data_IF_780842945633
#
_entry.id   IF_780842945633
#
_cell.length_a   1.000
_cell.length_b   1.000
_cell.length_c   1.000
_cell.angle_alpha   90.00
_cell.angle_beta   90.00
_cell.angle_gamma   90.00
#
_symmetry.space_group_name_H-M   'P 1'
#
loop_
_entity.id
_entity.type
_entity.pdbx_description
1 polymer ?
#
# COMPACT_ATOMS: atom_id res chain seq x y z
N UNK A 1 48.64 -3.51 42.93
CA UNK A 1 48.10 -2.90 41.45
C UNK A 1 46.52 -2.80 41.78
N UNK A 2 45.61 -1.65 41.64
CA UNK A 2 44.52 -1.74 41.58
C UNK A 2 43.66 -1.78 39.88
N UNK A 3 42.24 -2.49 40.20
CA UNK A 3 41.92 -2.47 38.60
C UNK A 3 41.03 -1.13 38.23
N UNK A 4 41.59 -0.62 36.83
CA UNK A 4 40.24 0.43 36.67
C UNK A 4 39.16 -0.13 36.29
N UNK A 5 38.46 1.00 37.17
CA UNK A 5 36.82 0.58 36.94
C UNK A 5 36.26 0.91 35.74
N UNK A 6 36.25 0.82 34.41
CA UNK A 6 35.72 1.32 32.90
C UNK A 6 34.05 1.80 33.36
N UNK A 7 33.93 3.20 33.37
CA UNK A 7 32.54 3.97 33.30
C UNK A 7 31.83 3.89 32.03
N UNK A 8 30.46 3.13 32.04
CA UNK A 8 29.70 2.92 30.54
C UNK A 8 29.25 4.23 30.60
N UNK A 9 28.77 4.32 29.48
CA UNK A 9 28.06 5.59 28.89
C UNK A 9 26.61 5.34 28.30
N UNK A 10 26.12 5.19 29.33
CA UNK A 10 24.01 5.05 29.63
C UNK A 10 23.88 6.21 29.90
N UNK A 11 24.26 7.42 30.25
CA UNK A 11 23.31 8.30 29.90
C UNK A 11 23.00 9.02 29.11
N UNK A 12 24.22 9.57 28.15
CA UNK A 12 23.89 10.29 27.15
C UNK A 12 22.42 10.23 26.22
N UNK A 13 22.52 8.95 25.95
CA UNK A 13 21.40 8.50 24.96
C UNK A 13 20.00 8.47 25.19
N UNK A 14 19.63 8.21 26.48
CA UNK A 14 18.70 8.32 27.63
C UNK A 14 18.17 10.04 27.33
N UNK A 15 18.84 10.97 27.99
CA UNK A 15 18.91 12.43 28.38
C UNK A 15 18.38 12.89 26.44
N UNK A 16 19.12 12.42 25.34
CA UNK A 16 18.78 13.11 23.96
C UNK A 16 17.48 12.63 23.39
N UNK A 17 17.03 11.41 23.54
CA UNK A 17 15.55 10.54 23.72
C UNK A 17 14.54 11.58 24.55
N UNK A 18 14.93 12.28 25.64
CA UNK A 18 13.83 12.72 26.16
C UNK A 18 13.59 13.81 26.47
N UNK A 19 14.86 14.73 25.34
CA UNK A 19 14.72 16.60 25.16
C UNK A 19 13.77 16.53 23.75
N UNK A 20 14.37 14.97 22.72
CA UNK A 20 13.33 15.41 21.74
C UNK A 20 11.99 14.85 21.70
N UNK A 21 11.40 14.44 22.87
CA UNK A 21 10.14 13.82 22.61
C UNK A 21 9.06 15.40 23.43
N UNK A 22 9.96 15.89 23.94
CA UNK A 22 9.15 17.60 24.72
C UNK A 22 9.23 18.67 23.45
N UNK A 23 9.53 18.06 22.25
CA UNK A 23 9.44 19.32 21.00
C UNK A 23 8.27 18.45 19.97
N UNK A 24 7.92 17.55 20.23
CA UNK A 24 6.63 16.76 18.93
C UNK A 24 5.64 17.44 19.31
N UNK A 25 4.68 17.58 18.39
CA UNK A 25 3.40 18.13 18.31
C UNK A 25 2.48 16.57 18.71
N UNK A 26 3.00 15.83 17.96
CA UNK A 26 2.36 14.66 18.48
C UNK A 26 3.51 13.71 18.79
N UNK A 27 3.20 12.63 19.85
CA UNK A 27 3.78 11.57 20.15
C UNK A 27 3.81 10.39 19.39
N UNK A 28 2.83 10.33 18.87
CA UNK A 28 1.95 9.04 18.25
C UNK A 28 1.44 9.08 16.90
N UNK A 29 1.67 8.32 15.68
CA UNK A 29 1.10 8.90 14.96
C UNK A 29 0.27 7.23 14.15
N UNK A 30 -0.89 7.00 13.77
CA UNK A 30 -1.93 6.25 13.40
C UNK A 30 -2.10 6.45 11.58
N UNK A 31 -1.36 5.88 11.10
CA UNK A 31 -1.51 6.55 9.62
C UNK A 31 -2.51 4.74 8.77
N UNK A 32 -3.49 5.16 8.56
CA UNK A 32 -4.44 3.98 7.90
C UNK A 32 -4.92 4.34 6.59
N UNK A 33 -4.21 3.21 6.10
CA UNK A 33 -4.75 3.42 4.36
C UNK A 33 -5.26 2.31 3.99
N UNK A 34 -6.86 3.50 3.59
CA UNK A 34 -8.33 2.29 2.89
C UNK A 34 -7.94 1.99 1.41
N UNK A 35 -7.02 0.77 1.42
CA UNK A 35 -6.50 0.49 0.02
C UNK A 35 -7.62 0.89 -1.36
N UNK A 36 -7.46 1.45 -2.55
CA UNK A 36 -8.52 1.41 -3.35
C UNK A 36 -9.45 2.46 -3.19
N UNK A 37 -10.09 3.59 -1.80
CA UNK A 37 -10.79 4.44 -1.58
C UNK A 37 -10.67 5.51 -2.05
N UNK A 38 -10.81 5.67 -3.76
CA UNK A 38 -10.91 6.79 -4.06
C UNK A 38 -12.00 7.59 -3.70
N UNK A 39 -11.99 8.49 -4.16
CA UNK A 39 -13.50 9.68 -4.28
C UNK A 39 -13.34 10.93 -5.32
N UNK A 40 -13.58 10.26 -6.63
CA UNK A 40 -13.78 10.81 -7.53
C UNK A 40 -12.51 11.34 -8.62
N UNK A 41 -12.69 10.89 -10.03
CA UNK A 41 -11.40 10.93 -11.00
C UNK A 41 -10.74 12.17 -10.95
N UNK A 42 -9.62 11.63 -11.50
CA UNK A 42 -8.19 13.03 -11.66
C UNK A 42 -8.43 13.79 -12.74
N UNK A 43 -8.34 14.66 -13.15
CA UNK A 43 -8.16 15.15 -14.18
C UNK A 43 -7.07 14.19 -15.58
N UNK A 44 -6.37 13.30 -15.36
CA UNK A 44 -5.48 12.76 -16.35
C UNK A 44 -6.03 11.66 -16.13
N UNK A 45 -7.50 10.51 -15.53
CA UNK A 45 -7.79 9.55 -15.48
C UNK A 45 -7.63 8.83 -16.98
N UNK A 46 -8.28 9.87 -18.37
CA UNK A 46 -7.87 9.84 -19.29
C UNK A 46 -7.27 9.42 -19.93
N UNK A 47 -5.92 9.80 -19.71
CA UNK A 47 -4.39 8.95 -19.32
C UNK A 47 -4.37 7.24 -19.54
N UNK A 48 -4.78 7.23 -18.72
CA UNK A 48 -4.81 5.80 -17.71
C UNK A 48 -5.88 4.74 -18.28
N UNK A 49 -6.63 5.66 -19.20
CA UNK A 49 -7.94 4.25 -19.91
C UNK A 49 -9.33 4.58 -19.25
N UNK A 50 -9.24 5.40 -17.95
CA UNK A 50 -10.38 5.21 -16.69
C UNK A 50 -11.36 6.43 -17.54
N UNK A 51 -12.81 6.20 -16.89
CA UNK A 51 -13.77 6.87 -16.98
C UNK A 51 -14.25 8.41 -16.73
N UNK A 52 -14.53 8.92 -16.99
CA UNK A 52 -13.96 10.39 -16.35
C UNK A 52 -15.21 10.26 -15.52
N UNK A 53 -15.81 10.20 -15.32
CA UNK A 53 -17.38 9.32 -14.09
C UNK A 53 -16.49 8.34 -12.63
N UNK A 54 -15.64 8.06 -13.34
CA UNK A 54 -14.66 6.85 -11.74
C UNK A 54 -14.98 7.91 -10.44
N UNK A 55 -15.17 7.08 -9.99
CA UNK A 55 -15.68 7.74 -8.34
C UNK A 55 -16.12 6.56 -7.67
N UNK A 56 -14.83 5.48 -6.49
CA UNK A 56 -15.29 4.81 -5.68
C UNK A 56 -16.09 5.02 -4.68
N UNK A 57 -16.27 5.50 -3.66
CA UNK A 57 -17.18 6.49 -2.52
C UNK A 57 -18.64 6.62 -3.50
N UNK A 58 -18.43 7.60 -4.42
CA UNK A 58 -19.29 8.26 -4.97
C UNK A 58 -20.32 7.20 -5.62
N UNK A 59 -19.88 6.54 -6.34
CA UNK A 59 -20.61 5.49 -7.20
C UNK A 59 -21.11 4.30 -6.28
N UNK A 60 -19.88 3.96 -5.26
CA UNK A 60 -20.54 2.99 -4.58
C UNK A 60 -22.36 3.92 -3.40
N UNK A 61 -21.76 4.67 -3.13
CA UNK A 61 -22.96 5.26 -2.21
C UNK A 61 -24.02 5.43 -2.95
N UNK A 62 -23.57 5.98 -4.24
CA UNK A 62 -25.15 6.30 -5.22
C UNK A 62 -26.03 5.03 -5.76
N UNK A 63 -25.18 3.85 -6.05
CA UNK A 63 -25.54 2.73 -6.40
C UNK A 63 -26.40 1.84 -5.35
N UNK A 64 -25.59 1.99 -3.76
CA UNK A 64 -26.51 1.18 -2.73
C UNK A 64 -27.01 2.04 -1.51
N UNK A 65 -26.57 3.20 -1.44
CA UNK A 65 -26.23 3.89 -0.55
C UNK A 65 -25.14 3.58 0.71
N UNK A 66 -24.83 4.35 1.69
CA UNK A 66 -23.71 4.19 2.50
C UNK A 66 -24.18 5.44 3.91
N UNK A 67 -23.86 4.24 4.72
CA UNK A 67 -24.10 4.99 6.21
C UNK A 67 -22.99 4.81 7.19
N UNK A 68 -22.44 5.95 6.97
CA UNK A 68 -20.80 6.29 7.49
C UNK A 68 -21.06 7.26 8.48
N UNK A 69 -21.56 7.21 9.44
CA UNK A 69 -21.69 8.43 10.66
C UNK A 69 -20.61 8.79 11.31
N UNK A 70 -19.90 8.06 11.32
CA UNK A 70 -18.72 8.18 12.30
C UNK A 70 -17.77 9.21 11.03
N UNK A 71 -17.28 8.77 10.09
CA UNK A 71 -16.83 9.19 8.97
C UNK A 71 -17.00 10.57 8.80
N UNK A 72 -18.61 10.80 8.80
CA UNK A 72 -18.84 12.02 8.23
C UNK A 72 -18.62 12.69 9.27
N UNK A 73 -18.96 12.41 10.35
CA UNK A 73 -18.36 13.31 11.47
C UNK A 73 -17.07 13.49 11.86
N UNK A 74 -16.03 13.29 10.84
CA UNK A 74 -14.77 13.23 10.88
C UNK A 74 -14.55 14.14 9.67
N UNK A 75 -15.24 14.58 8.50
CA UNK A 75 -15.31 15.74 7.70
C UNK A 75 -15.46 14.82 5.89
N UNK A 76 -15.50 13.43 6.57
CA UNK A 76 -15.64 12.56 4.59
C UNK A 76 -17.16 13.29 3.77
N UNK A 77 -18.04 13.74 4.40
CA UNK A 77 -18.85 14.61 3.59
C UNK A 77 -18.74 15.89 3.15
N UNK A 78 -17.99 16.33 4.05
CA UNK A 78 -17.34 17.83 3.88
C UNK A 78 -16.34 18.02 2.22
N UNK A 79 -15.63 16.68 1.97
CA UNK A 79 -14.75 16.50 0.92
C UNK A 79 -15.75 16.84 -0.10
N UNK A 80 -16.24 16.14 -0.26
CA UNK A 80 -17.37 16.00 -1.52
C UNK A 80 -18.88 15.21 -0.88
N UNK A 81 -20.13 15.98 -1.62
CA UNK A 81 -20.95 15.31 -1.13
C UNK A 81 -21.39 14.01 -1.06
N UNK A 82 -21.93 12.59 -0.88
CA UNK A 82 -22.23 11.33 -1.05
C UNK A 82 -23.36 11.21 -0.50
N UNK A 83 -24.32 10.29 -0.92
CA UNK A 83 -25.15 9.48 -0.70
C UNK A 83 -25.25 8.75 0.51
N UNK A 84 -26.02 9.53 1.47
CA UNK A 84 -25.91 9.06 2.90
C UNK A 84 -24.92 9.21 3.92
N UNK A 85 -23.87 9.94 3.20
CA UNK A 85 -23.11 10.23 4.33
C UNK A 85 -22.67 12.25 3.62
N UNK A 86 -24.38 13.22 5.07
CA UNK A 86 -24.35 14.65 4.77
C UNK A 86 -22.45 15.27 5.11
N UNK A 87 -22.57 16.34 4.64
CA UNK A 87 -21.42 17.40 5.07
C UNK A 87 -22.08 17.54 6.61
N UNK A 88 -21.11 17.70 7.81
CA UNK A 88 -20.40 18.12 8.93
C UNK A 88 -20.86 19.90 9.12
N UNK A 89 -21.55 20.07 9.61
CA UNK A 89 -21.88 21.48 10.28
C UNK A 89 -20.34 21.77 11.19
N UNK A 90 -20.00 20.84 11.94
CA UNK A 90 -18.78 21.29 12.34
C UNK A 90 -17.89 19.97 12.70
N UNK A 91 -17.12 19.60 11.75
CA UNK A 91 -16.30 18.18 11.64
C UNK A 91 -15.64 18.13 12.59
N UNK A 92 -15.28 16.99 13.44
CA UNK A 92 -14.46 16.35 14.47
C UNK A 92 -12.76 16.40 13.88
N UNK A 93 -12.92 16.02 12.75
CA UNK A 93 -11.55 16.56 12.06
C UNK A 93 -11.32 17.38 11.08
N UNK A 94 -9.76 16.98 10.82
CA UNK A 94 -9.43 17.99 9.21
C UNK A 94 -9.95 17.24 7.93
N UNK A 95 -10.18 17.80 7.14
CA UNK A 95 -10.11 16.95 5.95
C UNK A 95 -9.88 17.56 4.48
N UNK A 96 -9.68 17.11 3.88
CA UNK A 96 -9.29 17.12 2.28
C UNK A 96 -9.08 15.88 1.67
N UNK A 97 -8.51 16.59 0.34
CA UNK A 97 -8.44 15.26 -0.62
C UNK A 97 -7.07 15.74 -1.40
N UNK A 98 -6.34 14.60 -1.83
CA UNK A 98 -5.04 14.51 -2.08
C UNK A 98 -5.01 13.95 -3.71
N UNK A 99 -4.45 14.59 -4.65
CA UNK A 99 -3.79 13.92 -5.92
C UNK A 99 -2.90 12.74 -5.50
N UNK A 100 -2.44 12.61 -7.03
CA UNK A 100 -1.43 11.42 -7.21
C UNK A 100 -0.71 11.73 -8.24
N UNK A 101 0.90 12.33 -7.72
CA UNK A 101 2.02 13.07 -7.82
C UNK A 101 2.52 11.95 -9.63
N UNK A 102 2.68 10.93 -9.04
CA UNK A 102 3.44 9.90 -9.71
C UNK A 102 2.21 9.69 -10.40
N UNK A 103 2.83 8.84 -12.30
CA UNK A 103 1.86 8.57 -12.85
C UNK A 103 1.57 6.94 -12.48
N UNK A 104 1.18 6.93 -11.85
CA UNK A 104 0.45 5.10 -11.16
C UNK A 104 -0.85 5.36 -11.09
N UNK A 105 -1.61 3.94 -10.82
CA UNK A 105 -2.49 3.74 -10.24
C UNK A 105 -2.95 2.39 -9.49
N UNK A 106 -1.32 2.17 -8.68
CA UNK A 106 -1.23 0.99 -7.95
C UNK A 106 -0.58 1.09 -6.82
N UNK A 107 -1.19 -0.14 -5.73
CA UNK A 107 -0.99 0.12 -4.27
C UNK A 107 0.95 0.24 -4.07
N UNK A 108 1.94 -0.01 -4.46
CA UNK A 108 3.18 -0.16 -4.95
C UNK A 108 3.44 1.73 -5.04
N UNK A 109 2.84 2.42 -6.55
CA UNK A 109 2.82 3.65 -6.89
C UNK A 109 2.37 4.81 -5.37
N UNK A 110 1.20 4.58 -4.99
CA UNK A 110 0.80 4.87 -3.91
C UNK A 110 1.48 5.19 -2.54
N UNK A 111 1.49 4.30 -2.49
CA UNK A 111 2.52 3.89 -0.54
C UNK A 111 3.66 4.37 -1.07
N UNK A 112 4.40 4.43 -1.93
CA UNK A 112 5.77 4.93 -2.34
C UNK A 112 6.11 6.90 -2.60
N UNK A 113 4.73 7.20 -2.97
CA UNK A 113 4.39 8.48 -3.22
C UNK A 113 4.18 9.00 -1.24
N UNK A 114 3.19 8.50 -0.07
CA UNK A 114 3.43 9.15 0.57
C UNK A 114 4.40 9.11 1.43
N UNK A 115 5.37 8.13 0.96
CA UNK A 115 7.06 7.95 1.69
C UNK A 115 7.53 9.12 1.09
N UNK A 116 7.73 9.98 0.06
CA UNK A 116 8.11 10.94 -0.60
C UNK A 116 8.43 10.39 -1.61
N UNK A 117 8.50 9.18 -2.37
CA UNK A 117 8.90 8.83 -3.72
C UNK A 117 8.24 8.95 -4.98
N UNK A 118 8.54 10.36 -5.92
CA UNK A 118 7.68 10.77 -6.93
C UNK A 118 8.24 9.51 -8.33
N UNK A 119 7.69 8.36 -9.02
CA UNK A 119 7.74 8.29 -10.13
C UNK A 119 8.11 9.54 -11.28
N UNK A 120 9.05 9.22 -11.80
CA UNK A 120 9.09 10.03 -13.15
C UNK A 120 8.12 9.02 -14.49
N UNK A 121 8.05 7.59 -14.28
CA UNK A 121 6.95 7.00 -15.15
C UNK A 121 6.61 5.94 -14.56
N UNK A 122 5.40 5.63 -15.12
CA UNK A 122 4.46 4.29 -14.51
C UNK A 122 5.80 3.30 -14.37
N UNK A 123 5.02 2.15 -13.42
CA UNK A 123 5.98 0.52 -14.33
C UNK A 123 5.52 0.16 -15.46
N UNK A 124 6.15 -0.49 -16.24
CA UNK A 124 5.26 -0.90 -17.46
C UNK A 124 5.02 -1.80 -17.63
N UNK A 125 4.08 -2.01 -18.25
CA UNK A 125 3.05 -2.94 -18.46
C UNK A 125 3.67 -3.79 -20.28
N UNK A 126 3.61 -5.06 -19.72
CA UNK A 126 3.98 -5.88 -21.07
C UNK A 126 2.56 -6.49 -21.38
N UNK A 127 1.90 -6.06 -22.16
CA UNK A 127 0.46 -6.73 -22.60
C UNK A 127 0.56 -8.13 -23.63
N UNK A 128 1.78 -7.47 -24.44
CA UNK A 128 2.31 -8.91 -25.68
C UNK A 128 3.54 -9.42 -25.34
N UNK A 129 3.57 -9.84 -24.29
CA UNK A 129 5.17 -10.35 -23.53
C UNK A 129 5.91 -9.54 -23.28
N UNK A 130 7.14 -10.03 -22.84
CA UNK A 130 8.23 -9.30 -22.54
C UNK A 130 9.23 -9.35 -23.70
N UNK A 131 10.14 -8.42 -24.21
CA UNK A 131 11.08 -8.15 -25.16
C UNK A 131 11.63 -9.27 -25.50
N UNK A 132 11.90 -9.90 -26.60
CA UNK A 132 12.85 -11.25 -27.13
C UNK A 132 14.21 -10.83 -26.29
N UNK A 133 14.82 -9.39 -26.20
CA UNK A 133 16.05 -9.39 -25.64
C UNK A 133 16.13 -9.78 -24.12
N UNK A 134 15.29 -9.74 -23.70
CA UNK A 134 14.80 -9.96 -21.96
C UNK A 134 14.54 -11.70 -21.91
N UNK A 135 13.94 -11.76 -22.98
CA UNK A 135 13.61 -13.12 -22.85
C UNK A 135 15.16 -13.87 -22.81
N UNK A 136 15.59 -13.69 -23.99
CA UNK A 136 16.85 -14.25 -24.60
C UNK A 136 18.10 -14.62 -23.40
N UNK A 137 18.14 -13.58 -22.50
CA UNK A 137 18.99 -12.79 -21.49
C UNK A 137 18.44 -13.63 -20.26
N UNK A 138 17.09 -14.01 -19.80
CA UNK A 138 16.69 -14.80 -18.81
C UNK A 138 16.97 -16.47 -18.82
N UNK A 139 16.26 -16.99 -20.49
CA UNK A 139 16.57 -18.01 -20.58
C UNK A 139 18.23 -19.08 -20.69
N UNK A 140 19.36 -17.83 -21.31
CA UNK A 140 20.56 -18.14 -21.01
C UNK A 140 21.14 -18.06 -19.33
N UNK A 141 20.62 -16.71 -19.22
CA UNK A 141 20.98 -17.03 -17.30
C UNK A 141 20.48 -18.32 -16.23
N UNK A 142 19.46 -18.81 -17.02
CA UNK A 142 18.73 -19.82 -15.54
C UNK A 142 19.23 -21.32 -16.57
N UNK A 143 19.46 -21.15 -17.67
CA UNK A 143 20.42 -22.43 -18.68
C UNK A 143 18.82 -23.29 -19.18
N UNK A 144 17.79 -22.66 -19.31
CA UNK A 144 16.74 -23.41 -19.77
C UNK A 144 15.44 -22.42 -20.63
N UNK A 145 15.13 -23.32 -21.61
CA UNK A 145 14.06 -22.28 -22.58
C UNK A 145 12.75 -22.43 -21.82
N UNK A 146 11.81 -21.07 -21.83
CA UNK A 146 10.92 -20.37 -21.66
C UNK A 146 9.36 -21.10 -22.40
N UNK A 147 8.16 -21.52 -21.33
CA UNK A 147 6.88 -21.97 -22.10
C UNK A 147 5.52 -20.16 -22.19
N UNK A 148 5.30 -20.21 -23.52
CA UNK A 148 4.33 -18.75 -23.02
C UNK A 148 5.89 -17.20 -23.35
N UNK A 149 4.91 -16.30 -22.54
CA UNK A 149 5.40 -15.01 -22.83
C UNK A 149 4.43 -14.25 -23.75
N UNK A 150 3.27 -14.41 -22.55
CA UNK A 150 2.23 -13.56 -23.18
C UNK A 150 1.21 -12.98 -21.82
N UNK A 151 0.24 -12.40 -22.04
CA UNK A 151 -0.51 -11.92 -20.86
C UNK A 151 -1.40 -12.93 -20.82
N UNK A 152 -1.85 -13.33 -19.71
CA UNK A 152 -3.02 -14.95 -19.38
C UNK A 152 -3.19 -14.90 -18.02
N UNK A 153 -4.30 -15.75 -17.76
CA UNK A 153 -4.88 -15.98 -16.34
C UNK A 153 -3.63 -17.23 -15.88
N UNK A 154 -3.64 -17.10 -14.75
CA UNK A 154 -2.24 -17.83 -14.17
C UNK A 154 -2.94 -19.17 -13.65
N UNK A 155 -4.71 -19.36 -13.70
CA UNK A 155 -4.79 -20.62 -13.59
C UNK A 155 -5.03 -21.58 -15.08
N UNK A 156 -5.81 -20.71 -15.99
CA UNK A 156 -5.49 -20.89 -17.49
C UNK A 156 -4.36 -21.69 -17.92
N UNK A 157 -3.34 -20.46 -17.59
CA UNK A 157 -1.84 -20.79 -18.64
C UNK A 157 -1.59 -22.22 -17.75
N UNK A 158 -1.46 -22.27 -16.70
CA UNK A 158 -0.90 -23.60 -16.08
C UNK A 158 -1.74 -24.56 -16.08
N UNK A 159 -3.07 -24.53 -16.33
CA UNK A 159 -3.97 -25.83 -17.11
C UNK A 159 -3.76 -26.62 -18.59
N UNK A 160 -3.79 -25.30 -19.51
CA UNK A 160 -2.89 -24.97 -20.44
C UNK A 160 -1.67 -25.72 -21.12
N UNK A 161 -0.27 -25.26 -20.08
CA UNK A 161 0.53 -25.78 -20.19
C UNK A 161 1.43 -26.47 -19.21
N UNK A 162 0.75 -26.81 -18.01
CA UNK A 162 1.39 -27.89 -17.12
C UNK A 162 1.74 -28.91 -17.52
N UNK A 163 1.17 -29.55 -17.79
CA UNK A 163 1.99 -31.42 -19.37
C UNK A 163 3.05 -30.51 -20.13
N UNK A 164 3.07 -29.89 -20.32
CA UNK A 164 4.00 -29.72 -21.66
C UNK A 164 5.26 -28.98 -20.73
N UNK A 165 5.58 -28.23 -19.51
CA UNK A 165 6.12 -28.04 -18.41
C UNK A 165 6.85 -29.15 -17.66
N UNK A 166 6.07 -30.04 -17.50
CA UNK A 166 6.15 -31.20 -16.48
C UNK A 166 7.56 -32.03 -17.42
N UNK A 167 7.32 -32.39 -18.68
CA UNK A 167 7.55 -32.94 -19.88
C UNK A 167 9.36 -32.58 -20.44
N UNK A 168 9.14 -31.53 -20.38
CA UNK A 168 10.55 -30.68 -21.16
C UNK A 168 11.32 -29.34 -19.38
N UNK A 169 10.80 -29.42 -18.77
CA UNK A 169 11.26 -29.17 -17.82
C UNK A 169 11.54 -27.46 -17.79
N UNK A 170 10.63 -26.51 -18.80
CA UNK A 170 10.35 -25.52 -19.52
C UNK A 170 9.82 -24.89 -18.52
N UNK A 171 10.40 -23.90 -17.43
CA UNK A 171 9.75 -22.79 -16.65
C UNK A 171 8.35 -22.06 -17.52
N UNK A 172 6.93 -21.73 -17.07
CA UNK A 172 5.81 -21.16 -17.68
C UNK A 172 6.01 -19.83 -17.29
N UNK A 173 6.43 -18.46 -18.57
CA UNK A 173 6.81 -16.80 -18.38
C UNK A 173 5.37 -16.63 -18.35
N UNK A 174 4.98 -15.81 -17.76
CA UNK A 174 3.36 -14.49 -18.28
C UNK A 174 3.41 -13.54 -17.77
N UNK A 175 2.63 -12.54 -18.04
CA UNK A 175 2.18 -11.31 -17.57
C UNK A 175 0.43 -11.44 -17.07
N UNK A 176 0.22 -10.17 -16.72
CA UNK A 176 -0.76 -10.00 -16.63
C UNK A 176 -1.62 -8.90 -16.87
N UNK A 177 -2.90 -7.84 -16.21
CA UNK A 177 -2.95 -6.62 -16.37
C UNK A 177 -1.90 -5.74 -15.55
N UNK A 178 -1.84 -6.17 -14.65
CA UNK A 178 -0.72 -5.68 -13.94
C UNK A 178 0.67 -5.38 -14.43
N UNK A 179 1.74 -4.66 -13.24
CA UNK A 179 2.98 -4.85 -14.20
C UNK A 179 4.46 -5.83 -13.08
N UNK A 180 3.68 -7.18 -13.85
CA UNK A 180 4.38 -8.10 -13.02
C UNK A 180 4.96 -9.08 -14.35
N UNK A 181 5.90 -9.86 -14.01
CA UNK A 181 6.79 -10.65 -14.62
C UNK A 181 6.56 -12.23 -13.76
N UNK A 182 5.39 -13.09 -14.30
CA UNK A 182 5.32 -14.64 -13.39
C UNK A 182 6.08 -15.47 -14.24
N UNK A 183 6.76 -16.47 -13.33
CA UNK A 183 6.72 -17.58 -13.95
C UNK A 183 6.37 -18.81 -12.61
N UNK A 184 5.59 -19.82 -13.57
CA UNK A 184 4.83 -21.23 -12.89
C UNK A 184 5.96 -22.06 -13.24
N UNK A 185 5.94 -22.71 -11.86
CA UNK A 185 6.80 -23.74 -12.28
C UNK A 185 6.26 -25.70 -11.44
N UNK A 186 5.75 -26.52 -11.69
CA UNK A 186 5.47 -27.91 -10.50
C UNK A 186 6.70 -28.14 -9.68
N UNK A 187 6.38 -28.29 -8.86
CA UNK A 187 7.38 -28.39 -7.69
C UNK A 187 8.17 -29.39 -7.68
N UNK A 188 7.32 -30.71 -8.44
CA UNK A 188 8.47 -31.87 -8.86
C UNK A 188 9.47 -31.53 -9.46
N UNK A 189 9.15 -30.92 -10.88
CA UNK A 189 9.78 -30.51 -11.92
C UNK A 189 10.51 -29.55 -11.87
N UNK A 190 10.40 -28.36 -10.84
CA UNK A 190 11.46 -27.46 -10.64
C UNK A 190 11.25 -27.24 -9.63
N UNK A 191 12.41 -27.67 -8.09
CA UNK A 191 11.76 -27.79 -6.66
C UNK A 191 11.93 -26.02 -6.83
N UNK A 192 11.13 -25.81 -5.22
CA UNK A 192 11.22 -24.69 -4.87
C UNK A 192 12.47 -23.78 -4.77
N UNK A 193 13.39 -23.93 -4.09
CA UNK A 193 14.64 -23.19 -4.14
C UNK A 193 15.12 -22.82 -5.92
N UNK A 194 15.06 -23.78 -6.53
CA UNK A 194 15.38 -23.69 -8.11
C UNK A 194 14.30 -22.60 -9.12
N UNK A 195 12.98 -22.38 -8.67
CA UNK A 195 12.11 -21.69 -8.79
C UNK A 195 12.10 -20.36 -7.99
N UNK A 196 12.38 -20.06 -7.07
CA UNK A 196 12.89 -18.87 -6.42
C UNK A 196 14.26 -18.20 -6.87
N UNK A 197 15.33 -18.75 -7.39
CA UNK A 197 16.58 -18.35 -7.57
C UNK A 197 16.47 -18.00 -9.10
N UNK A 198 15.62 -18.32 -10.35
CA UNK A 198 15.01 -18.09 -11.36
C UNK A 198 14.62 -16.77 -11.25
N UNK A 199 13.38 -16.50 -10.35
CA UNK A 199 12.65 -15.26 -10.15
C UNK A 199 13.70 -14.49 -10.16
N UNK A 200 14.62 -14.51 -8.62
CA UNK A 200 15.81 -13.31 -8.56
C UNK A 200 16.54 -12.94 -9.93
N UNK A 201 16.88 -14.17 -10.85
CA UNK A 201 17.54 -14.03 -11.52
C UNK A 201 16.60 -13.25 -12.97
N UNK A 202 15.61 -12.95 -12.89
CA UNK A 202 14.21 -12.38 -13.49
C UNK A 202 14.47 -11.23 -12.98
N UNK A 203 14.21 -11.21 -11.82
CA UNK A 203 14.60 -9.33 -11.29
C UNK A 203 15.71 -8.65 -11.39
N UNK A 204 17.15 -9.01 -11.18
CA UNK A 204 17.93 -8.57 -11.54
C UNK A 204 18.22 -8.39 -13.34
N UNK A 205 17.91 -8.84 -14.11
CA UNK A 205 17.51 -8.45 -15.48
C UNK A 205 16.57 -7.45 -15.32
N UNK A 206 15.10 -7.79 -15.17
CA UNK A 206 14.60 -6.83 -15.31
C UNK A 206 14.75 -5.27 -14.49
N UNK A 207 15.35 -4.45 -15.56
CA UNK A 207 16.09 -3.27 -14.83
C UNK A 207 15.16 -2.10 -16.14
N UNK A 208 15.54 -0.57 -15.61
CA UNK A 208 15.30 0.49 -16.08
C UNK A 208 13.97 0.52 -16.73
N UNK A 209 14.21 0.50 -18.13
CA UNK A 209 12.70 0.77 -18.97
C UNK A 209 11.80 -0.66 -18.92
N UNK A 210 12.32 -1.73 -18.81
CA UNK A 210 11.67 -3.39 -18.03
C UNK A 210 11.28 -3.54 -16.83
N UNK A 211 11.82 -2.21 -16.19
CA UNK A 211 11.42 -2.74 -14.44
C UNK A 211 10.20 -2.85 -14.39
N UNK A 212 9.82 -4.11 -13.86
CA UNK A 212 8.16 -4.05 -13.54
C UNK A 212 8.04 -4.21 -12.44
N UNK A 213 6.99 -3.84 -11.63
CA UNK A 213 6.67 -3.80 -10.27
C UNK A 213 7.05 -4.78 -9.03
N UNK A 214 6.37 -6.32 -9.81
CA UNK A 214 7.19 -7.47 -9.03
C UNK A 214 7.46 -8.60 -10.36
N UNK A 215 8.12 -9.31 -9.79
CA UNK A 215 8.82 -10.68 -10.22
C UNK A 215 8.00 -11.57 -9.20
N UNK A 216 7.32 -12.30 -9.71
CA UNK A 216 6.37 -13.90 -8.83
C UNK A 216 6.30 -15.20 -9.27
N UNK A 217 7.00 -15.83 -8.20
CA UNK A 217 7.12 -17.02 -8.60
C UNK A 217 5.70 -17.86 -8.16
N UNK A 218 5.44 -18.45 -8.90
CA UNK A 218 3.91 -18.95 -8.73
C UNK A 218 3.78 -20.89 -9.07
N UNK A 219 4.61 -21.48 -7.98
CA UNK A 219 4.27 -22.77 -7.59
C UNK A 219 2.85 -23.01 -7.99
N UNK A 220 3.04 -24.77 -7.90
CA UNK A 220 1.82 -25.58 -8.24
C UNK A 220 2.36 -27.03 -8.47
N UNK A 221 1.46 -27.89 -7.82
CA UNK A 221 0.97 -29.28 -7.95
C UNK A 221 0.04 -29.90 -8.30
N UNK A 222 0.14 -31.31 -8.82
CA UNK A 222 -1.49 -31.98 -8.98
C UNK A 222 -0.22 -32.30 -10.71
N UNK A 223 -1.71 -33.14 -11.14
CA UNK A 223 -1.42 -33.94 -12.36
C UNK A 223 -2.48 -33.45 -13.83
N UNK A 224 -1.72 -33.60 -15.23
CA UNK A 224 -2.90 -32.98 -16.04
C UNK A 224 -4.34 -32.84 -16.03
N UNK A 225 -5.23 -31.95 -16.25
CA UNK A 225 -6.78 -31.91 -15.65
C UNK A 225 -7.21 -31.54 -14.64
N UNK A 226 -5.99 -31.77 -13.67
CA UNK A 226 -6.24 -31.29 -12.09
C UNK A 226 -4.93 -30.20 -11.30
N UNK A 227 -4.26 -29.30 -11.84
CA UNK A 227 -3.43 -28.50 -11.57
C UNK A 227 -3.50 -27.42 -10.46
N UNK A 228 -3.11 -27.69 -9.07
CA UNK A 228 -3.30 -26.68 -8.08
C UNK A 228 -2.34 -25.83 -7.54
N UNK A 229 -2.22 -24.37 -7.67
CA UNK A 229 -1.30 -23.74 -7.28
C UNK A 229 -1.32 -24.06 -5.66
N UNK A 230 0.16 -23.55 -5.23
CA UNK A 230 0.45 -23.85 -3.55
C UNK A 230 0.54 -22.42 -3.11
N UNK A 231 0.80 -22.25 -1.76
CA UNK A 231 0.57 -21.66 -0.88
C UNK A 231 2.15 -20.82 -1.15
N UNK A 232 3.12 -21.57 -1.69
CA UNK A 232 4.46 -21.44 -1.85
C UNK A 232 4.67 -20.16 -2.88
N UNK A 233 3.87 -19.50 -3.21
CA UNK A 233 4.52 -18.25 -4.11
C UNK A 233 5.02 -17.04 -3.43
N UNK A 234 6.27 -16.64 -4.19
CA UNK A 234 6.88 -15.82 -3.46
C UNK A 234 6.95 -14.66 -4.42
N UNK A 235 7.01 -13.27 -4.21
CA UNK A 235 7.14 -12.22 -4.66
C UNK A 235 8.10 -10.74 -4.45
N UNK A 236 8.87 -10.98 -5.46
CA UNK A 236 10.40 -10.52 -5.97
C UNK A 236 9.70 -8.70 -6.14
N UNK A 237 9.56 -7.76 -5.49
CA UNK A 237 9.22 -6.34 -5.57
C UNK A 237 10.24 -5.82 -5.64
N UNK A 238 10.22 -4.56 -6.62
CA UNK A 238 11.33 -3.62 -6.86
C UNK A 238 11.68 -2.85 -5.33
N UNK A 239 12.91 -2.98 -4.77
CA UNK A 239 13.06 -2.19 -4.15
C UNK A 239 12.90 -0.90 -3.57
N UNK A 240 12.36 -0.33 -2.53
CA UNK A 240 11.71 1.46 -3.15
C UNK A 240 12.99 2.36 -2.60
N UNK A 241 13.17 3.38 -4.06
CA UNK A 241 14.51 3.86 -3.65
C UNK A 241 14.87 5.00 -1.94
N UNK A 242 16.31 5.00 -2.39
CA UNK A 242 16.47 5.17 -0.78
C UNK A 242 15.97 6.60 -0.63
N UNK A 243 16.36 7.31 0.85
CA UNK A 243 15.76 8.49 1.33
C UNK A 243 14.48 8.72 1.77
N UNK A 244 13.41 7.47 1.66
CA UNK A 244 12.31 7.50 1.69
C UNK A 244 11.73 7.68 3.22
N UNK A 245 10.98 8.23 3.40
CA UNK A 245 10.08 8.69 4.98
C UNK A 245 10.85 7.18 6.33
N UNK A 246 10.39 6.57 5.98
CA UNK A 246 10.75 5.26 6.43
C UNK A 246 12.16 5.28 6.71
N UNK A 247 13.16 5.60 6.10
CA UNK A 247 14.26 5.92 6.37
C UNK A 247 14.93 6.30 7.16
N UNK A 248 14.31 8.32 6.40
CA UNK A 248 14.28 9.03 7.79
C UNK A 248 13.94 8.48 9.03
N UNK A 249 12.67 8.13 9.12
CA UNK A 249 12.19 7.98 10.66
C UNK A 249 13.16 6.93 11.71
N UNK A 250 14.01 6.05 10.87
CA UNK A 250 14.57 4.94 11.46
C UNK A 250 16.19 5.84 11.34
N UNK A 251 16.77 6.41 11.15
CA UNK A 251 17.81 7.64 10.74
C UNK A 251 17.40 8.29 12.14
N UNK A 252 16.12 8.76 12.49
CA UNK A 252 15.82 9.67 13.77
C UNK A 252 15.78 9.00 15.07
N UNK A 253 15.70 7.55 14.51
CA UNK A 253 15.09 6.83 15.88
C UNK A 253 13.64 6.64 16.36
N UNK A 254 12.74 7.23 15.24
CA UNK A 254 11.60 6.76 15.52
C UNK A 254 11.11 5.50 14.89
N UNK A 255 10.29 4.89 16.21
CA UNK A 255 9.66 3.40 15.70
C UNK A 255 8.92 3.45 14.58
N UNK A 256 8.94 2.53 13.23
CA UNK A 256 7.75 2.37 12.41
C UNK A 256 7.14 0.82 12.96
N UNK A 257 5.85 1.10 12.98
CA UNK A 257 5.40 -0.53 12.87
C UNK A 257 4.12 -0.69 12.22
N UNK A 258 4.61 -1.88 11.14
CA UNK A 258 3.68 -1.84 10.38
C UNK A 258 2.55 -3.07 10.10
N UNK A 259 1.49 -2.48 9.68
CA UNK A 259 0.03 -3.50 9.66
C UNK A 259 -0.43 -3.96 8.51
N UNK A 260 -0.60 -4.97 8.63
CA UNK A 260 -1.01 -5.45 6.83
C UNK A 260 0.22 -5.65 5.58
N UNK A 261 0.06 -5.24 4.85
CA UNK A 261 1.01 -5.34 3.53
C UNK A 261 2.09 -4.24 3.34
N UNK A 262 2.02 -3.29 4.71
CA UNK A 262 3.51 -2.83 4.90
C UNK A 262 4.69 -3.31 4.40
N UNK A 263 4.81 -4.05 5.49
CA UNK A 263 6.33 -4.27 5.19
C UNK A 263 6.27 -5.46 3.81
N UNK A 264 5.69 -5.65 3.19
CA UNK A 264 5.53 -6.21 1.78
C UNK A 264 5.83 -5.28 0.82
N UNK A 265 5.15 -4.43 0.89
CA UNK A 265 5.19 -2.75 -0.07
C UNK A 265 6.48 -2.73 0.29
N UNK A 266 7.04 -2.38 1.10
CA UNK A 266 8.04 -1.02 1.55
C UNK A 266 9.87 -2.62 1.92
N UNK A 267 9.41 -3.83 1.31
CA UNK A 267 10.22 -4.53 1.66
C UNK A 267 10.99 -4.79 3.09
N UNK A 268 10.36 -4.45 3.97
CA UNK A 268 10.52 -4.27 5.76
C UNK A 268 11.49 -3.15 5.76
N UNK A 269 11.92 -2.17 4.53
CA UNK A 269 12.95 -1.14 4.92
C UNK A 269 12.59 -0.32 6.22
N UNK A 270 12.88 0.15 7.14
CA UNK A 270 12.61 1.14 7.88
C UNK A 270 11.37 0.47 9.01
N UNK A 271 11.00 -0.43 8.71
CA UNK A 271 10.08 -1.13 9.58
C UNK A 271 10.83 -1.98 10.79
N UNK A 272 10.46 -1.90 11.89
CA UNK A 272 10.70 -2.59 13.14
C UNK A 272 10.07 -3.77 13.78
N UNK A 273 8.55 -3.35 13.91
CA UNK A 273 7.77 -4.59 13.91
C UNK A 273 6.81 -4.33 12.72
N UNK A 274 6.24 -5.63 12.84
CA UNK A 274 4.95 -5.82 11.59
C UNK A 274 4.05 -7.14 12.34
N UNK A 275 2.72 -6.61 11.97
CA UNK A 275 2.00 -7.68 11.98
C UNK A 275 0.99 -7.89 10.57
N UNK A 276 1.25 -9.07 10.14
CA UNK A 276 0.05 -9.60 8.84
C UNK A 276 -1.07 -9.34 9.39
N UNK A 277 -1.98 -9.35 8.16
CA UNK A 277 -3.18 -9.42 8.25
C UNK A 277 -4.26 -10.60 7.79
N UNK A 278 -5.25 -11.00 7.70
CA UNK A 278 -5.70 -12.09 6.56
C UNK A 278 -7.20 -11.49 5.90
N UNK A 279 -7.62 -10.36 6.59
CA UNK A 279 -8.83 -8.92 6.27
C UNK A 279 -8.82 -8.16 7.02
N UNK A 280 -9.84 -7.21 6.37
CA UNK A 280 -10.21 -5.68 7.22
C UNK A 280 -10.13 -6.05 8.53
N UNK A 281 -10.69 -7.04 9.13
CA UNK A 281 -11.59 -7.23 10.61
C UNK A 281 -10.31 -7.53 11.37
N UNK A 282 -9.45 -8.23 10.47
CA UNK A 282 -8.38 -8.67 11.43
C UNK A 282 -6.94 -7.70 11.11
N UNK A 283 -6.81 -6.38 10.46
CA UNK A 283 -6.39 -5.47 10.10
C UNK A 283 -6.83 -4.15 11.39
N UNK A 284 -8.17 -4.15 11.73
CA UNK A 284 -9.00 -3.06 12.57
C UNK A 284 -8.41 -3.62 13.94
N UNK A 285 -8.55 -5.07 14.06
CA UNK A 285 -7.81 -5.63 15.70
C UNK A 285 -6.50 -5.46 15.71
N UNK A 286 -5.54 -5.67 15.22
CA UNK A 286 -4.39 -5.43 15.00
C UNK A 286 -3.48 -3.91 14.85
N UNK A 287 -4.50 -3.24 14.44
CA UNK A 287 -4.23 -1.58 14.71
C UNK A 287 -4.26 -1.58 16.50
N UNK A 288 -5.39 -2.06 16.80
CA UNK A 288 -5.62 -1.75 17.92
C UNK A 288 -4.91 -2.48 19.05
N UNK A 289 -4.43 -3.66 18.56
CA UNK A 289 -2.71 -3.94 19.47
C UNK A 289 -1.85 -3.35 18.74
N UNK A 290 -1.70 -2.62 17.91
CA UNK A 290 -0.26 -2.20 17.38
C UNK A 290 -0.32 -0.94 18.47
N UNK A 291 -1.33 -0.18 18.45
CA UNK A 291 -1.54 0.78 19.46
C UNK A 291 -1.66 0.76 20.75
N UNK A 292 -1.85 -0.45 21.51
CA UNK A 292 -1.61 -0.68 23.06
C UNK A 292 -0.05 -1.21 22.61
N UNK A 293 0.84 -1.46 21.98
CA UNK A 293 2.20 -2.11 21.80
C UNK A 293 3.57 -0.80 21.58
N UNK A 294 2.47 0.50 21.14
CA UNK A 294 3.74 1.40 20.47
C UNK A 294 3.06 2.58 21.25
N UNK A 295 4.25 3.15 22.05
CA UNK A 295 3.98 4.35 22.85
C UNK A 295 4.19 5.98 22.15
N UNK A 296 4.78 5.72 21.31
CA UNK A 296 5.44 6.54 20.44
C UNK A 296 5.92 6.17 18.85
N UNK A 297 5.78 7.06 17.90
CA UNK A 297 6.28 6.73 16.54
C UNK A 297 5.33 6.59 15.91
N UNK A 298 5.20 5.50 14.70
CA UNK A 298 4.72 5.81 13.40
C UNK A 298 3.83 3.97 13.45
N UNK A 299 2.33 3.95 13.77
CA UNK A 299 1.93 2.86 13.12
C UNK A 299 1.25 3.20 11.78
N UNK A 300 1.77 2.35 10.68
CA UNK A 300 1.17 2.31 9.19
C UNK A 300 0.32 1.62 9.15
N UNK A 301 -0.57 1.75 8.09
CA UNK A 301 -1.45 0.22 8.69
C UNK A 301 -1.74 0.58 6.88
N UNK A 302 -2.26 -1.10 6.40
CA UNK A 302 -2.92 -1.17 5.04
C UNK A 302 -4.11 -2.45 5.24
N UNK A 303 -5.35 -1.58 4.62
CA UNK A 303 -6.26 -2.31 5.02
C UNK A 303 -7.04 -2.97 3.60
N UNK A 304 -6.09 -4.03 3.34
CA UNK A 304 -5.74 -4.19 1.90
C UNK A 304 -7.27 -5.05 1.05
N UNK A 305 -8.39 -5.17 1.88
CA UNK A 305 -9.53 -6.03 1.49
C UNK A 305 -10.47 -5.20 0.78
N UNK A 306 -10.12 -4.14 0.47
CA UNK A 306 -11.32 -3.02 -0.28
C UNK A 306 -10.86 -3.45 -1.72
N UNK A 307 -9.29 -3.06 -1.85
CA UNK A 307 -9.06 -3.80 -3.56
C UNK A 307 -9.32 -4.94 -3.38
N UNK A 308 -8.75 -6.00 -3.15
CA UNK A 308 -8.45 -7.19 -3.73
C UNK A 308 -9.53 -7.98 -3.66
N UNK A 309 -10.74 -7.47 -2.30
CA UNK A 309 -11.70 -8.63 -2.21
C UNK A 309 -13.03 -7.94 -3.00
N UNK A 310 -12.86 -6.51 -3.38
CA UNK A 310 -14.06 -5.64 -3.71
C UNK A 310 -13.78 -4.70 -4.70
N UNK A 311 -12.82 -3.94 -4.90
CA UNK A 311 -12.49 -3.29 -5.64
C UNK A 311 -12.31 -4.05 -7.57
N UNK A 312 -11.12 -5.02 -7.35
CA UNK A 312 -10.94 -5.94 -8.82
C UNK A 312 -12.37 -7.05 -8.63
N UNK A 313 -13.37 -6.96 -8.05
CA UNK A 313 -14.31 -7.73 -8.15
C UNK A 313 -15.91 -7.36 -8.53
N UNK A 314 -15.38 -5.66 -8.86
CA UNK A 314 -16.36 -5.53 -9.12
C UNK A 314 -17.71 -5.45 -8.01
N UNK A 315 -17.50 -5.87 -6.64
CA UNK A 315 -18.16 -6.56 -5.74
C UNK A 315 -18.43 -4.87 -4.99
N UNK A 316 -19.52 -4.27 -5.33
CA UNK A 316 -20.17 -2.89 -4.80
C UNK A 316 -21.01 -3.17 -3.62
N UNK A 317 -21.68 -4.18 -3.49
CA UNK A 317 -22.41 -4.87 -2.26
C UNK A 317 -20.87 -4.88 -1.11
N UNK A 318 -20.48 -5.63 -1.44
CA UNK A 318 -19.54 -5.85 -0.37
C UNK A 318 -18.47 -4.94 -0.08
N UNK A 319 -18.28 -3.73 -1.23
CA UNK A 319 -17.07 -2.82 -0.89
C UNK A 319 -18.17 -1.48 0.14
N UNK A 320 -18.86 -1.40 0.01
CA UNK A 320 -20.18 -0.78 1.28
C UNK A 320 -20.23 -1.54 2.31
N UNK A 321 -20.75 -2.55 2.26
CA UNK A 321 -20.52 -3.40 3.55
C UNK A 321 -19.40 -3.00 4.52
N UNK A 322 -18.02 -2.97 3.40
CA UNK A 322 -16.57 -2.99 4.46
C UNK A 322 -16.47 -2.17 4.83
N UNK A 323 -16.82 -0.90 3.97
CA UNK A 323 -17.03 0.33 4.89
C UNK A 323 -17.67 1.00 5.66
N UNK A 324 -18.69 0.23 5.69
CA UNK A 324 -19.83 0.50 7.01
C UNK A 324 -19.22 -0.29 8.36
N UNK A 325 -18.60 -1.43 8.17
CA UNK A 325 -17.49 -1.94 9.16
C UNK A 325 -15.97 -1.03 9.41
N UNK A 326 -15.84 -0.49 9.03
CA UNK A 326 -14.69 0.10 9.28
C UNK A 326 -15.66 1.31 10.05
N UNK A 327 -16.62 2.21 9.50
CA UNK A 327 -17.32 3.15 10.29
C UNK A 327 -18.19 2.89 11.96
N UNK A 328 -18.12 1.73 11.70
CA UNK A 328 -18.97 0.95 12.76
C UNK A 328 -17.60 0.61 14.30
N UNK A 329 -16.52 0.50 13.71
CA UNK A 329 -15.15 0.21 14.60
C UNK A 329 -14.55 1.71 15.20
N UNK A 330 -14.69 2.46 13.84
CA UNK A 330 -14.65 4.02 14.91
C UNK A 330 -14.86 4.27 15.73
N UNK A 331 -16.05 4.39 16.53
CA UNK A 331 -15.98 4.38 17.91
C UNK A 331 -15.13 3.80 18.93
N UNK A 332 -14.59 2.45 18.52
CA UNK A 332 -13.44 1.74 19.46
C UNK A 332 -12.30 2.37 19.46
N UNK A 333 -11.97 2.60 18.00
CA UNK A 333 -10.76 3.13 17.45
C UNK A 333 -9.99 4.38 18.18
N UNK A 334 -11.16 5.98 18.30
CA UNK A 334 -11.11 6.79 18.38
C UNK A 334 -11.23 6.47 20.14
N UNK A 335 -11.47 6.20 20.46
CA UNK A 335 -11.58 5.81 22.25
C UNK A 335 -10.48 5.07 22.63
N UNK A 336 -9.34 4.70 21.85
CA UNK A 336 -8.45 3.96 22.30
C UNK A 336 -7.26 5.14 21.86
N UNK A 337 -7.61 6.23 21.45
CA UNK A 337 -6.17 7.35 20.99
C UNK A 337 -6.31 7.97 22.03
N UNK A 338 -4.72 8.41 22.63
CA UNK A 338 -4.18 8.87 23.53
C UNK A 338 -4.22 10.49 23.18
N UNK A 339 -4.12 11.56 24.28
CA UNK A 339 -4.31 12.81 24.16
C UNK A 339 -2.90 13.55 23.41
N UNK A 340 -1.83 12.56 22.91
CA UNK A 340 -0.67 12.74 22.36
C UNK A 340 -0.94 12.16 20.76
N UNK A 341 -1.74 11.47 20.52
CA UNK A 341 -2.09 11.15 19.21
C UNK A 341 -2.57 11.46 18.35
N UNK A 342 -1.93 11.34 16.54
CA UNK A 342 -2.82 11.87 15.05
C UNK A 342 -3.13 10.42 14.57
N UNK A 343 -4.39 10.53 14.40
CA UNK A 343 -4.66 9.63 13.64
C UNK A 343 -5.14 9.87 11.75
N UNK A 344 -4.60 9.57 11.03
CA UNK A 344 -4.87 10.09 9.52
C UNK A 344 -5.58 8.87 8.88
N UNK A 345 -6.25 9.31 7.83
CA UNK A 345 -6.85 7.92 7.16
C UNK A 345 -7.22 8.30 5.87
N UNK A 346 -6.34 7.69 4.73
CA UNK A 346 -6.31 8.20 3.58
C UNK A 346 -6.73 6.51 2.70
N UNK A 347 -6.21 6.55 1.30
CA UNK A 347 -6.14 5.81 0.19
C UNK A 347 -4.74 6.31 -0.38
N UNK A 348 -4.53 4.88 -1.18
CA UNK A 348 -3.19 5.02 -2.16
C UNK A 348 -3.63 5.31 -3.96
N UNK A 349 -5.14 4.88 -3.86
CA UNK A 349 -5.88 4.90 -5.55
C UNK A 349 -7.35 4.70 -5.43
N UNK A 350 -7.73 4.80 -6.62
CA UNK A 350 -8.98 4.49 -6.41
C UNK A 350 -9.48 2.92 -7.51
N UNK A 351 -10.50 2.08 -7.10
CA UNK A 351 -10.88 1.16 -7.61
C UNK A 351 -12.12 1.23 -8.05
N UNK A 352 -13.04 1.81 -8.46
CA UNK A 352 -14.04 1.71 -8.99
C UNK A 352 -14.99 0.59 -9.05
N UNK A 353 -15.74 -0.40 -8.04
CA UNK A 353 -16.10 -1.45 -8.92
C UNK A 353 -17.69 -1.52 -9.75
N UNK A 354 -18.10 0.04 -10.16
CA UNK A 354 -19.24 0.17 -11.05
C UNK A 354 -18.70 0.56 -12.19
N UNK A 355 -17.48 0.55 -12.80
CA UNK A 355 -16.92 0.76 -14.02
C UNK A 355 -16.67 -0.68 -14.25
N UNK A 356 -16.53 -0.62 -16.14
CA UNK A 356 -16.22 -1.89 -17.21
C UNK A 356 -14.67 -2.08 -16.43
N UNK A 357 -14.15 -3.48 -16.15
CA UNK A 357 -13.58 -4.33 -15.96
C UNK A 357 -12.68 -4.36 -14.55
N UNK A 358 -11.13 -4.78 -13.75
CA UNK A 358 -11.07 -4.74 -12.89
C UNK A 358 -10.13 -4.34 -12.48
N UNK A 359 -9.38 -3.24 -12.86
CA UNK A 359 -8.61 -2.78 -12.59
C UNK A 359 -8.24 -1.10 -11.86
N UNK A 360 -7.43 -0.92 -11.43
CA UNK A 360 -7.45 0.47 -10.43
C UNK A 360 -8.37 1.89 -11.41
N UNK A 361 -8.71 2.47 -10.97
CA UNK A 361 -8.67 4.17 -11.18
C UNK A 361 -8.12 4.78 -10.93
N UNK A 362 -7.85 5.93 -11.43
CA UNK A 362 -6.69 6.79 -11.45
C UNK A 362 -7.42 8.16 -10.94
N UNK A 363 -8.28 8.33 -9.91
CA UNK A 363 -8.71 9.07 -8.74
C UNK A 363 -8.02 9.62 -7.76
N UNK A 364 -9.13 10.94 -7.14
CA UNK A 364 -8.42 11.80 -5.96
C UNK A 364 -8.68 10.50 -4.70
N UNK A 365 -7.57 11.32 -3.50
CA UNK A 365 -8.34 9.99 -2.28
C UNK A 365 -8.56 10.60 -1.12
N UNK A 366 -9.68 10.65 -0.16
CA UNK A 366 -9.73 11.33 0.64
C UNK A 366 -8.56 11.25 2.01
N UNK A 367 -8.66 12.73 2.26
CA UNK A 367 -7.58 12.82 3.64
C UNK A 367 -8.69 13.19 5.05
N UNK A 368 -8.30 12.08 5.97
CA UNK A 368 -9.03 13.00 6.95
C UNK A 368 -7.85 12.78 8.45
N UNK A 369 -7.67 13.76 9.03
CA UNK A 369 -7.07 13.79 10.24
C UNK A 369 -7.63 13.75 11.47
N UNK A 370 -7.84 13.42 12.09
CA UNK A 370 -8.08 13.37 13.69
C UNK A 370 -7.75 13.00 14.91
N UNK A 371 -7.78 13.46 16.02
CA UNK A 371 -6.93 13.36 16.92
C UNK A 371 -7.64 14.39 18.38
N UNK A 372 -7.41 13.50 20.35
CA UNK A 372 -7.53 14.99 21.08
C UNK A 372 -6.80 16.22 20.62
N UNK A 373 -5.93 16.82 20.07
CA UNK A 373 -5.28 17.77 19.85
C UNK A 373 -5.02 17.88 18.20
N UNK A 374 -5.83 17.41 17.67
CA UNK A 374 -6.19 18.18 16.14
C UNK A 374 -7.19 19.11 16.23
N UNK A 375 -7.00 20.24 15.70
CA UNK A 375 -7.69 21.10 15.14
C UNK A 375 -9.10 20.32 14.19
N UNK A 376 -10.60 20.42 14.99
CA UNK A 376 -11.72 20.09 14.23
C UNK A 376 -11.55 21.60 12.99
N UNK A 377 -12.55 21.11 12.17
CA UNK A 377 -13.16 21.78 10.94
C UNK A 377 -12.60 22.31 10.27
N UNK A 378 -11.23 22.13 10.04
CA UNK A 378 -9.84 22.44 9.15
C UNK A 378 -10.47 21.90 7.71
N UNK A 379 -10.51 22.92 6.81
CA UNK A 379 -10.26 22.18 5.23
C UNK A 379 -9.03 22.32 4.74
N UNK A 380 -8.15 20.94 4.45
CA UNK A 380 -6.96 21.03 4.26
C UNK A 380 -7.57 21.47 2.29
N UNK A 381 -8.51 21.20 1.89
CA UNK A 381 -8.60 21.05 0.41
C UNK A 381 -7.99 20.45 -0.28
N UNK A 382 -7.70 20.75 -2.11
CA UNK A 382 -7.07 19.93 -2.59
C UNK A 382 -5.07 19.64 -2.22
N UNK A 383 -5.18 19.05 -1.68
CA UNK A 383 -3.39 18.59 -1.79
C UNK A 383 -2.63 18.01 -2.87
N UNK A 384 -1.51 18.98 -3.30
CA UNK A 384 -1.08 18.42 -4.24
C UNK A 384 -0.51 17.01 -4.37
N UNK A 385 -0.32 16.00 -3.47
CA UNK A 385 0.49 14.79 -3.46
C UNK A 385 -0.34 14.49 -2.64
N UNK A 386 0.57 12.62 -2.45
CA UNK A 386 -0.07 11.67 -1.20
C UNK A 386 1.44 12.01 -0.11
N UNK A 387 2.76 12.35 -0.69
CA UNK A 387 3.75 12.79 -0.11
C UNK A 387 3.33 14.24 1.14
N UNK A 388 2.35 15.00 0.90
CA UNK A 388 2.40 16.11 2.15
C UNK A 388 1.32 15.29 3.23
N UNK A 389 1.00 14.01 2.72
CA UNK A 389 0.88 13.04 4.42
C UNK A 389 2.57 12.85 4.94
N UNK A 390 2.98 11.96 4.17
CA UNK A 390 4.51 11.75 4.39
C UNK A 390 5.36 12.88 5.28
N UNK A 391 5.60 14.22 4.46
CA UNK A 391 5.87 15.28 4.65
C UNK A 391 5.14 15.74 6.54
N UNK A 392 4.19 15.69 6.67
CA UNK A 392 3.36 15.90 7.97
C UNK A 392 3.65 15.38 8.80
N UNK A 393 3.78 13.23 8.71
CA UNK A 393 4.36 13.00 9.72
C UNK A 393 6.25 12.86 9.88
N UNK A 394 6.95 13.68 8.86
CA UNK A 394 8.25 13.72 9.12
C UNK A 394 8.82 14.87 9.37
N UNK A 395 7.67 15.98 9.44
CA UNK A 395 7.86 17.10 10.11
C UNK A 395 7.39 17.18 11.34
N UNK A 396 6.84 16.47 11.84
CA UNK A 396 5.84 15.78 13.18
C UNK A 396 7.27 15.41 14.01
N UNK A 397 8.39 14.76 13.25
CA UNK A 397 8.81 13.75 13.67
C UNK A 397 11.10 14.47 13.80
N UNK A 398 10.67 15.95 13.13
CA UNK A 398 12.13 16.77 13.67
C UNK A 398 12.78 16.67 12.11
N UNK A 399 12.34 15.67 10.99
CA UNK A 399 12.76 15.58 10.07
C UNK A 399 12.03 15.72 8.61
N UNK A 400 12.49 16.00 7.14
CA UNK A 400 12.14 15.68 5.90
C UNK A 400 12.02 14.77 4.75
N UNK A 401 11.26 14.96 3.64
CA UNK A 401 11.25 14.00 3.02
C UNK A 401 11.52 14.64 1.48
N UNK A 402 11.77 14.10 0.26
CA UNK A 402 12.12 14.78 -1.13
C UNK A 402 11.24 15.55 -1.86
N UNK A 403 9.82 15.34 -1.30
CA UNK A 403 8.83 15.79 -2.07
C UNK A 403 7.46 15.93 -0.98
N UNK A 404 6.42 16.93 -1.22
CA UNK A 404 5.30 17.23 -0.46
C UNK A 404 5.71 18.16 0.68
N UNK A 405 4.55 18.96 0.95
CA UNK A 405 3.91 20.48 1.60
C UNK A 405 3.30 19.64 2.95
N UNK A 406 4.02 19.66 4.04
CA UNK A 406 3.49 19.80 5.59
C UNK A 406 2.36 20.31 5.92
N UNK A 407 1.33 19.57 6.40
CA UNK A 407 -0.32 20.48 6.57
C UNK A 407 0.09 20.70 8.07
N UNK A 408 1.06 19.99 9.04
CA UNK A 408 1.19 19.71 10.76
C UNK A 408 0.32 21.60 11.16
N UNK A 409 1.41 22.44 10.49
CA UNK A 409 0.76 23.91 11.44
C UNK A 409 -0.69 23.81 11.09
N UNK A 410 -1.16 23.68 10.22
CA UNK A 410 -2.87 23.61 10.02
C UNK A 410 -3.77 22.98 11.01
N UNK A 411 -3.33 21.63 11.48
CA UNK A 411 -4.45 20.44 12.30
C UNK A 411 -3.40 21.05 13.89
N UNK A 412 -2.48 21.46 14.09
CA UNK A 412 -2.22 21.42 15.24
C UNK A 412 -2.45 23.06 16.18
N UNK A 413 -2.84 22.82 17.60
CA UNK A 413 -3.26 24.35 17.75
C UNK A 413 -1.39 24.49 18.84
#
# INVERSE_FOLDING_TARGET
MEPIRRSQPASFAAHSSRMLQSKLVFSRIIWIVLDSVGIGAMPDAFRFGDPPDADTLGNIARVRGLRLPNLARLGLGNIKPLVGVPPEASPGGAFGRCTLASPGKDTTTGHWEMAGIHLDKPFPLCPHGFPPEIMGEFERRIGRSTLCNRAASGTEIIAELGAEHMRTGSPIVYTSADSVFQVAAHEETIPLPELYKICETAREILRGPNEVGRVIARPFVGAPGGFTRTANRHDYAVPPPPGMLLDRLDEHGVEVFGVGKIFDIFLGRGIRRTLKTGNNADGMAKTLEAMNALDGGLIFVNLVEFDQQFGHRNDVEGYGAALERLDAWLPAFTGALRDGDLAVFTADHGCDPTVSGTDHTREYVPLLAAGPRVRGGVDLGLRGSLSDIGQTVAANFGTTIGHGESFLPQISF
#
